data_IF_293607867770
#
_entry.id   IF_293607867770
#
_cell.length_a   1.000
_cell.length_b   1.000
_cell.length_c   1.000
_cell.angle_alpha   90.00
_cell.angle_beta   90.00
_cell.angle_gamma   90.00
#
_symmetry.space_group_name_H-M   'P 1'
#
loop_
_entity.id
_entity.type
_entity.pdbx_description
1 polymer ?
#
# COMPACT_ATOMS: atom_id res chain seq x y z
N UNK A 1 -45.61 -13.32 -42.87
CA UNK A 1 -46.52 -14.69 -42.95
C UNK A 1 -45.35 -15.53 -43.51
N UNK A 2 -45.71 -16.38 -42.28
CA UNK A 2 -44.49 -17.44 -41.89
C UNK A 2 -44.71 -18.50 -43.73
N UNK A 3 -43.32 -18.80 -43.95
CA UNK A 3 -43.10 -19.84 -44.90
C UNK A 3 -43.50 -20.88 -45.23
N UNK A 4 -44.06 -21.44 -43.53
CA UNK A 4 -44.73 -22.98 -43.41
C UNK A 4 -45.86 -23.42 -43.89
N UNK A 5 -46.88 -22.42 -44.15
CA UNK A 5 -48.07 -22.26 -44.97
C UNK A 5 -47.84 -22.68 -46.63
N UNK A 6 -46.57 -21.88 -47.32
CA UNK A 6 -46.18 -22.16 -48.68
C UNK A 6 -45.82 -23.55 -49.40
N UNK A 7 -45.26 -24.39 -48.41
CA UNK A 7 -45.02 -25.72 -48.30
C UNK A 7 -45.79 -26.72 -48.70
N UNK A 8 -46.77 -26.55 -48.04
CA UNK A 8 -48.34 -27.67 -48.74
C UNK A 8 -48.87 -27.23 -49.78
N UNK A 9 -48.58 -26.02 -50.21
CA UNK A 9 -49.25 -25.46 -51.52
C UNK A 9 -48.29 -26.15 -52.55
N UNK A 10 -46.93 -25.64 -52.05
CA UNK A 10 -46.00 -26.09 -53.58
C UNK A 10 -45.58 -27.57 -53.38
N UNK A 11 -46.07 -28.57 -52.66
CA UNK A 11 -45.88 -29.81 -52.31
C UNK A 11 -47.23 -30.74 -53.39
N UNK A 12 -48.45 -29.90 -52.63
CA UNK A 12 -49.62 -29.95 -53.92
C UNK A 12 -49.77 -29.70 -55.57
N UNK A 13 -48.79 -28.38 -55.77
CA UNK A 13 -48.75 -28.11 -56.74
C UNK A 13 -47.76 -29.10 -57.48
N UNK A 14 -46.63 -29.15 -56.60
CA UNK A 14 -45.61 -30.62 -57.72
C UNK A 14 -46.32 -31.74 -58.31
N UNK A 15 -46.70 -32.03 -57.08
CA UNK A 15 -47.92 -33.69 -57.08
C UNK A 15 -48.71 -33.18 -58.37
N UNK A 16 -50.04 -32.38 -58.33
CA UNK A 16 -50.70 -32.02 -59.22
C UNK A 16 -49.77 -31.86 -60.90
N UNK A 17 -48.86 -30.96 -60.97
CA UNK A 17 -48.05 -31.17 -62.33
C UNK A 17 -47.25 -32.57 -62.80
N UNK A 18 -46.42 -33.28 -61.24
CA UNK A 18 -46.56 -34.61 -61.53
C UNK A 18 -47.62 -35.46 -62.16
N UNK A 19 -48.99 -35.14 -61.94
CA UNK A 19 -50.12 -35.75 -62.59
C UNK A 19 -50.40 -35.51 -63.79
N UNK A 20 -49.90 -34.07 -64.13
CA UNK A 20 -50.34 -33.41 -65.19
C UNK A 20 -49.50 -34.50 -66.62
N UNK A 21 -48.26 -34.01 -65.70
CA UNK A 21 -47.12 -34.75 -66.95
C UNK A 21 -47.56 -36.47 -67.16
N UNK A 22 -47.38 -36.45 -66.17
CA UNK A 22 -47.70 -38.20 -66.20
C UNK A 22 -48.81 -38.74 -66.76
N UNK A 23 -50.07 -37.65 -67.03
CA UNK A 23 -51.81 -38.16 -67.46
C UNK A 23 -51.09 -38.04 -69.50
N UNK A 24 -50.39 -36.80 -69.81
CA UNK A 24 -50.14 -36.27 -71.27
C UNK A 24 -49.10 -37.85 -71.69
N UNK A 25 -48.06 -37.95 -70.97
CA UNK A 25 -47.15 -39.07 -71.31
C UNK A 25 -48.30 -40.31 -71.61
N UNK A 26 -49.38 -40.77 -70.48
CA UNK A 26 -50.07 -41.86 -70.41
C UNK A 26 -50.84 -42.04 -71.91
N UNK A 27 -51.85 -40.58 -72.00
CA UNK A 27 -52.94 -40.51 -73.10
C UNK A 27 -52.07 -40.98 -74.18
N UNK A 28 -50.52 -40.86 -74.82
CA UNK A 28 -49.88 -41.58 -75.80
C UNK A 28 -49.63 -43.00 -75.85
N UNK A 29 -49.35 -43.70 -74.70
CA UNK A 29 -49.00 -45.17 -74.49
C UNK A 29 -50.64 -46.31 -74.03
N UNK A 30 -52.02 -45.19 -74.15
CA UNK A 30 -53.06 -46.05 -74.01
C UNK A 30 -53.56 -46.11 -72.41
N UNK A 31 -52.90 -45.85 -71.13
CA UNK A 31 -53.05 -45.66 -70.00
C UNK A 31 -52.92 -44.56 -68.96
N UNK A 32 -53.22 -43.29 -69.33
CA UNK A 32 -53.38 -42.09 -68.91
C UNK A 32 -53.47 -42.06 -67.21
N UNK A 33 -54.65 -42.69 -66.49
CA UNK A 33 -54.42 -42.64 -65.34
C UNK A 33 -53.87 -43.48 -64.39
N UNK A 34 -52.68 -44.66 -64.71
CA UNK A 34 -52.08 -45.18 -63.72
C UNK A 34 -50.20 -44.44 -64.17
N UNK A 35 -50.53 -43.74 -65.42
CA UNK A 35 -48.98 -43.38 -65.58
C UNK A 35 -49.13 -41.85 -64.94
N UNK A 36 -50.12 -40.82 -64.44
CA UNK A 36 -50.83 -39.85 -63.86
C UNK A 36 -50.58 -40.25 -62.43
N UNK A 37 -50.63 -41.44 -62.09
CA UNK A 37 -50.45 -42.12 -60.63
C UNK A 37 -49.02 -42.27 -60.06
N UNK A 38 -48.60 -42.56 -61.35
CA UNK A 38 -47.27 -42.80 -60.76
C UNK A 38 -46.15 -41.97 -61.05
N UNK A 39 -46.47 -40.58 -61.54
CA UNK A 39 -46.24 -39.37 -62.00
C UNK A 39 -46.18 -38.52 -60.36
N UNK A 40 -47.37 -38.58 -60.11
CA UNK A 40 -47.26 -38.19 -58.43
C UNK A 40 -46.50 -38.73 -57.36
N UNK A 41 -46.57 -40.26 -57.72
CA UNK A 41 -46.00 -41.08 -56.39
C UNK A 41 -44.38 -40.77 -56.52
N UNK A 42 -43.80 -40.42 -57.71
CA UNK A 42 -42.44 -39.65 -58.00
C UNK A 42 -41.81 -38.56 -57.43
N UNK A 43 -42.89 -37.62 -57.79
CA UNK A 43 -43.05 -36.67 -56.40
C UNK A 43 -42.98 -36.64 -55.28
N UNK A 44 -43.89 -37.06 -54.50
CA UNK A 44 -44.25 -37.40 -53.45
C UNK A 44 -42.63 -38.18 -53.07
N UNK A 45 -42.25 -39.43 -53.74
CA UNK A 45 -40.78 -40.18 -53.44
C UNK A 45 -39.91 -39.05 -53.45
N UNK A 46 -39.03 -37.86 -54.03
CA UNK A 46 -38.51 -36.99 -53.85
C UNK A 46 -38.74 -35.99 -52.82
N UNK A 47 -39.58 -35.60 -52.59
CA UNK A 47 -39.72 -34.68 -51.50
C UNK A 47 -39.56 -35.26 -49.98
N UNK A 48 -40.21 -36.47 -50.15
CA UNK A 48 -39.80 -37.32 -48.85
C UNK A 48 -38.24 -37.71 -48.88
N UNK A 49 -37.67 -37.93 -50.20
CA UNK A 49 -36.05 -38.67 -49.75
C UNK A 49 -35.39 -36.83 -49.23
N UNK A 50 -35.94 -35.91 -50.10
CA UNK A 50 -35.36 -34.33 -50.05
C UNK A 50 -35.80 -34.13 -47.93
N UNK A 51 -36.90 -34.78 -47.48
CA UNK A 51 -36.77 -34.24 -46.15
C UNK A 51 -36.30 -35.05 -45.54
N UNK A 52 -36.06 -36.33 -45.62
CA UNK A 52 -35.43 -37.46 -44.90
C UNK A 52 -33.41 -37.14 -45.20
N UNK A 53 -33.03 -36.65 -46.32
CA UNK A 53 -31.98 -36.03 -46.16
C UNK A 53 -31.70 -34.84 -45.46
N UNK A 54 -32.43 -34.29 -45.49
CA UNK A 54 -32.26 -32.59 -44.79
C UNK A 54 -32.15 -33.30 -43.11
N UNK A 55 -33.26 -33.98 -42.56
CA UNK A 55 -33.16 -34.32 -41.21
C UNK A 55 -32.09 -35.16 -40.69
N UNK A 56 -31.42 -36.27 -41.33
CA UNK A 56 -29.93 -36.63 -41.86
C UNK A 56 -28.99 -35.31 -41.21
N UNK A 57 -29.20 -34.74 -42.05
CA UNK A 57 -28.06 -34.08 -42.20
C UNK A 57 -28.05 -32.67 -41.12
N UNK A 58 -29.18 -32.63 -40.29
CA UNK A 58 -29.76 -32.10 -39.32
C UNK A 58 -29.11 -32.93 -38.29
N UNK A 59 -29.33 -34.12 -37.96
CA UNK A 59 -28.92 -34.85 -36.76
C UNK A 59 -27.26 -35.17 -36.88
N UNK A 60 -26.94 -35.41 -38.02
CA UNK A 60 -25.56 -35.60 -38.09
C UNK A 60 -24.75 -34.42 -37.36
N UNK A 61 -25.29 -33.04 -38.00
CA UNK A 61 -24.54 -31.59 -37.17
C UNK A 61 -24.72 -31.69 -35.81
N UNK A 62 -26.08 -32.10 -34.84
CA UNK A 62 -25.98 -32.27 -33.60
C UNK A 62 -25.01 -32.88 -33.15
N UNK A 63 -24.84 -33.95 -33.71
CA UNK A 63 -23.68 -35.05 -33.38
C UNK A 63 -22.44 -34.74 -33.05
N UNK A 64 -22.12 -33.98 -34.15
CA UNK A 64 -20.68 -33.75 -34.84
C UNK A 64 -20.10 -32.67 -34.12
N UNK A 65 -18.85 -32.21 -34.36
CA UNK A 65 -17.83 -31.19 -33.96
C UNK A 65 -18.96 -30.01 -34.79
N UNK A 66 -19.37 -29.12 -34.06
CA UNK A 66 -19.98 -28.12 -34.56
C UNK A 66 -19.63 -27.16 -35.34
N UNK A 67 -18.44 -27.07 -36.20
CA UNK A 67 -17.71 -26.27 -37.09
C UNK A 67 -18.06 -26.05 -38.14
N UNK A 68 -18.93 -26.86 -39.00
CA UNK A 68 -19.48 -26.50 -40.14
C UNK A 68 -21.00 -25.79 -40.29
N UNK A 69 -21.14 -24.64 -40.99
CA UNK A 69 -22.63 -24.58 -41.47
C UNK A 69 -23.39 -25.32 -42.26
N UNK A 70 -24.68 -25.57 -41.04
CA UNK A 70 -25.70 -26.44 -42.20
C UNK A 70 -26.00 -26.31 -43.57
N UNK A 71 -25.28 -25.36 -44.17
CA UNK A 71 -25.08 -25.43 -45.79
C UNK A 71 -26.64 -24.79 -45.89
N UNK A 72 -26.69 -24.26 -47.10
CA UNK A 72 -28.16 -23.89 -47.90
C UNK A 72 -29.19 -24.71 -47.93
N UNK A 73 -30.30 -24.55 -47.07
CA UNK A 73 -31.17 -25.79 -47.20
C UNK A 73 -32.59 -24.27 -47.49
N UNK A 74 -33.63 -25.25 -48.45
CA UNK A 74 -34.60 -23.72 -48.89
C UNK A 74 -35.76 -24.50 -48.10
N UNK A 75 -36.80 -23.28 -48.10
CA UNK A 75 -38.33 -23.83 -47.45
C UNK A 75 -38.42 -24.19 -45.85
N UNK A 76 -38.85 -25.03 -45.06
CA UNK A 76 -39.20 -25.37 -43.72
C UNK A 76 -37.95 -25.60 -43.12
N UNK A 77 -36.67 -26.21 -44.08
CA UNK A 77 -35.87 -26.96 -43.34
C UNK A 77 -34.45 -25.74 -43.09
N UNK A 78 -34.70 -24.71 -43.75
CA UNK A 78 -33.83 -23.19 -43.76
C UNK A 78 -34.35 -22.64 -42.60
N UNK A 79 -35.42 -22.36 -42.06
CA UNK A 79 -35.91 -21.92 -41.27
C UNK A 79 -35.25 -22.83 -39.76
N UNK A 80 -35.90 -24.34 -39.54
CA UNK A 80 -35.05 -25.04 -38.84
C UNK A 80 -33.60 -24.93 -38.79
N UNK A 81 -32.92 -24.56 -39.45
CA UNK A 81 -31.68 -24.60 -39.66
C UNK A 81 -31.49 -23.20 -38.92
N UNK A 82 -31.71 -22.23 -39.29
CA UNK A 82 -31.28 -20.87 -38.65
C UNK A 82 -31.93 -20.65 -37.28
N UNK A 83 -32.63 -20.73 -37.06
CA UNK A 83 -33.35 -20.89 -35.97
C UNK A 83 -32.65 -22.10 -34.65
N UNK A 84 -32.02 -23.12 -35.49
CA UNK A 84 -31.19 -24.45 -34.15
C UNK A 84 -29.70 -23.51 -34.06
N UNK A 85 -28.97 -22.78 -34.63
CA UNK A 85 -28.18 -22.20 -35.00
C UNK A 85 -28.28 -20.68 -34.42
N UNK A 86 -28.88 -20.14 -34.55
CA UNK A 86 -28.86 -18.79 -33.69
C UNK A 86 -29.38 -19.71 -32.43
N UNK A 87 -30.37 -20.02 -31.85
CA UNK A 87 -30.07 -20.84 -30.39
C UNK A 87 -29.26 -21.39 -29.87
N UNK A 88 -28.15 -21.86 -30.52
CA UNK A 88 -27.39 -22.23 -30.35
C UNK A 88 -26.07 -21.90 -29.85
N UNK A 89 -26.20 -20.83 -30.84
CA UNK A 89 -24.90 -19.85 -30.87
C UNK A 89 -25.18 -18.46 -29.80
N UNK A 90 -26.33 -18.46 -29.13
CA UNK A 90 -26.52 -17.46 -28.26
C UNK A 90 -26.35 -18.23 -26.51
N UNK A 91 -27.07 -19.57 -26.59
CA UNK A 91 -26.56 -20.39 -25.80
C UNK A 91 -24.99 -20.44 -25.44
N UNK A 92 -23.98 -20.65 -26.38
CA UNK A 92 -22.65 -20.74 -26.39
C UNK A 92 -22.02 -19.60 -26.13
N UNK A 93 -22.51 -17.90 -26.49
CA UNK A 93 -22.33 -16.65 -26.39
C UNK A 93 -22.41 -16.74 -24.47
N UNK A 94 -23.75 -17.02 -23.98
CA UNK A 94 -24.28 -16.78 -22.60
C UNK A 94 -23.17 -17.46 -21.65
N UNK A 95 -22.87 -18.47 -21.86
CA UNK A 95 -22.33 -19.72 -21.33
C UNK A 95 -20.39 -18.93 -21.26
N UNK A 96 -19.77 -18.20 -22.41
CA UNK A 96 -19.05 -17.58 -22.72
C UNK A 96 -18.69 -16.83 -21.90
N UNK A 97 -19.64 -16.05 -21.43
CA UNK A 97 -19.84 -14.00 -21.39
C UNK A 97 -20.29 -15.00 -19.52
N UNK A 98 -20.80 -15.64 -19.28
CA UNK A 98 -20.91 -16.18 -17.88
C UNK A 98 -19.87 -16.50 -17.21
N UNK A 99 -18.54 -17.20 -17.92
CA UNK A 99 -17.14 -18.06 -17.39
C UNK A 99 -16.28 -16.69 -17.76
N UNK A 100 -16.48 -15.39 -18.58
CA UNK A 100 -15.72 -14.70 -18.34
C UNK A 100 -16.11 -13.56 -17.43
N UNK A 101 -17.01 -13.16 -16.92
CA UNK A 101 -17.66 -12.42 -15.89
C UNK A 101 -17.22 -13.15 -14.58
N UNK A 102 -16.73 -14.86 -14.46
CA UNK A 102 -16.50 -15.14 -13.34
C UNK A 102 -14.81 -15.50 -13.40
N UNK A 103 -15.05 -15.67 -14.14
CA UNK A 103 -12.74 -15.15 -14.14
C UNK A 103 -12.93 -14.13 -14.01
N UNK A 104 -13.15 -12.87 -14.26
CA UNK A 104 -13.10 -11.33 -14.22
C UNK A 104 -13.20 -10.99 -12.95
N UNK A 105 -14.48 -11.74 -11.93
CA UNK A 105 -14.49 -11.69 -10.58
C UNK A 105 -13.47 -11.70 -9.68
N UNK A 106 -13.38 -13.09 -10.15
CA UNK A 106 -12.21 -13.89 -9.27
C UNK A 106 -10.76 -13.72 -9.40
N UNK A 107 -10.55 -12.78 -10.53
CA UNK A 107 -9.07 -12.25 -10.67
C UNK A 107 -9.08 -10.47 -10.30
N UNK A 108 -10.11 -10.04 -9.77
CA UNK A 108 -10.33 -8.79 -9.06
C UNK A 108 -10.16 -9.07 -7.52
N UNK A 109 -11.09 -10.25 -6.97
CA UNK A 109 -10.40 -10.73 -5.74
C UNK A 109 -9.04 -10.80 -5.23
N UNK A 110 -8.76 -11.59 -6.61
CA UNK A 110 -7.06 -11.82 -6.40
C UNK A 110 -6.12 -11.00 -6.53
N UNK A 111 -6.23 -9.60 -6.76
CA UNK A 111 -5.61 -8.33 -7.00
C UNK A 111 -5.91 -7.80 -5.98
N UNK A 112 -7.27 -7.84 -4.57
CA UNK A 112 -7.14 -7.38 -3.46
C UNK A 112 -5.73 -7.67 -2.68
N UNK A 113 -5.88 -6.05 -1.74
CA UNK A 113 -4.56 -6.09 -1.40
C UNK A 113 -5.04 -6.78 0.23
N UNK A 114 -6.25 -7.22 0.37
CA UNK A 114 -6.79 -7.89 1.70
C UNK A 114 -6.73 -9.63 1.40
N UNK A 115 -6.50 -10.16 2.24
CA UNK A 115 -6.80 -11.77 1.97
C UNK A 115 -7.94 -11.83 2.21
N UNK A 116 -8.48 -12.71 1.32
CA UNK A 116 -9.87 -13.38 1.32
C UNK A 116 -9.82 -14.97 1.19
N UNK A 117 -10.74 -15.62 2.35
CA UNK A 117 -10.37 -16.76 2.38
C UNK A 117 -11.87 -17.11 2.01
N UNK A 118 -12.62 -18.53 1.80
CA UNK A 118 -13.82 -18.89 1.80
C UNK A 118 -13.69 -20.46 2.24
N UNK A 119 -14.71 -20.13 3.43
CA UNK A 119 -14.96 -21.81 4.17
C UNK A 119 -16.35 -22.33 4.12
N UNK A 120 -16.53 -23.32 3.42
CA UNK A 120 -17.65 -24.17 3.76
C UNK A 120 -18.44 -24.44 4.71
N UNK A 121 -19.54 -24.86 5.12
CA UNK A 121 -20.07 -25.07 6.62
C UNK A 121 -19.34 -25.84 7.27
N UNK A 122 -18.27 -26.79 6.74
CA UNK A 122 -17.48 -27.45 8.10
C UNK A 122 -16.54 -27.01 8.28
N UNK A 123 -16.39 -25.29 8.06
CA UNK A 123 -15.23 -25.00 7.76
C UNK A 123 -13.98 -25.26 7.04
N UNK A 124 -14.37 -25.91 6.14
CA UNK A 124 -13.03 -26.50 5.45
C UNK A 124 -12.58 -25.53 4.50
N UNK A 125 -11.32 -24.77 3.96
CA UNK A 125 -10.75 -24.09 2.35
C UNK A 125 -11.88 -24.56 1.40
N UNK A 126 -12.74 -23.80 0.94
CA UNK A 126 -13.33 -23.89 -0.52
C UNK A 126 -11.97 -22.82 -1.59
N UNK A 127 -11.33 -22.13 -0.78
CA UNK A 127 -10.99 -21.13 -2.16
C UNK A 127 -10.21 -20.01 -0.99
N UNK A 128 -8.67 -19.60 -1.76
CA UNK A 128 -8.45 -18.70 -1.08
C UNK A 128 -7.32 -17.55 -2.22
N UNK A 129 -7.41 -16.58 -1.77
CA UNK A 129 -6.18 -15.49 -2.67
C UNK A 129 -4.73 -15.89 -2.33
N UNK A 130 -4.06 -15.62 -2.97
CA UNK A 130 -2.92 -14.85 -2.68
C UNK A 130 -2.54 -14.36 -1.40
N UNK A 131 -2.86 -13.35 -0.82
CA UNK A 131 -2.84 -12.31 0.16
C UNK A 131 -3.25 -13.10 1.32
N UNK A 132 -4.38 -14.09 1.55
CA UNK A 132 -5.05 -14.68 2.70
C UNK A 132 -4.06 -16.33 2.87
N UNK A 133 -3.04 -16.63 1.61
CA UNK A 133 -2.14 -17.69 1.63
C UNK A 133 -1.14 -17.35 2.41
N UNK A 134 -0.58 -15.80 1.83
CA UNK A 134 0.24 -15.58 2.50
C UNK A 134 0.06 -15.04 4.01
N UNK A 135 -0.79 -14.40 4.57
CA UNK A 135 -1.12 -13.97 6.19
C UNK A 135 -1.38 -15.76 6.84
N UNK A 136 -1.96 -16.30 6.38
CA UNK A 136 -1.84 -17.41 7.16
C UNK A 136 -1.44 -18.92 6.98
N UNK A 137 -0.56 -18.45 6.18
CA UNK A 137 0.95 -19.41 5.59
C UNK A 137 0.27 -20.75 4.96
N UNK A 138 -1.04 -20.63 4.59
CA UNK A 138 -1.46 -21.93 3.42
C UNK A 138 -1.11 -21.45 1.75
N UNK A 139 -0.81 -23.19 2.01
CA UNK A 139 -0.84 -23.62 0.48
C UNK A 139 -1.58 -23.76 -0.35
N UNK A 140 -1.66 -22.77 -1.52
CA UNK A 140 -3.30 -23.03 -2.29
C UNK A 140 -3.98 -23.94 -2.82
N UNK A 141 -2.82 -24.89 -3.23
CA UNK A 141 -3.03 -26.06 -3.76
C UNK A 141 -2.93 -27.05 -3.37
N UNK A 142 -2.53 -27.02 -1.99
CA UNK A 142 -2.31 -28.64 -0.95
C UNK A 142 -3.62 -28.55 0.05
N UNK A 143 -3.78 -27.12 0.38
CA UNK A 143 -4.88 -26.69 1.63
C UNK A 143 -5.97 -26.76 1.28
N UNK A 144 -6.47 -26.92 -0.08
CA UNK A 144 -7.58 -26.81 -0.16
C UNK A 144 -8.71 -27.67 0.23
N UNK A 145 -10.08 -27.58 0.61
CA UNK A 145 -10.83 -28.98 1.43
C UNK A 145 -10.24 -28.98 2.94
N UNK A 146 -9.37 -28.84 3.32
CA UNK A 146 -8.47 -29.05 4.76
C UNK A 146 -9.90 -28.18 5.64
N UNK A 147 -9.25 -28.55 6.86
CA UNK A 147 -10.25 -27.29 7.68
C UNK A 147 -8.87 -26.58 8.29
N UNK A 148 -9.72 -25.22 8.08
CA UNK A 148 -8.79 -24.23 8.82
C UNK A 148 -8.20 -24.76 9.71
N UNK A 149 -8.96 -24.53 10.86
CA UNK A 149 -8.66 -25.00 12.54
C UNK A 149 -6.95 -25.53 12.33
N UNK A 150 -7.30 -26.69 11.14
CA UNK A 150 -6.25 -27.54 11.71
C UNK A 150 -4.86 -26.76 10.39
N UNK A 151 -4.84 -26.05 10.10
CA UNK A 151 -3.29 -25.71 9.71
C UNK A 151 -3.57 -23.83 10.67
N UNK A 152 -4.13 -23.28 10.48
CA UNK A 152 -4.27 -21.89 11.40
C UNK A 152 -4.73 -22.31 13.28
N UNK A 153 -3.49 -22.24 13.58
CA UNK A 153 -3.45 -22.97 15.29
C UNK A 153 -3.31 -21.74 15.65
N UNK A 154 -3.59 -20.52 15.81
CA UNK A 154 -3.62 -19.30 16.47
C UNK A 154 -5.14 -19.35 17.20
N UNK A 155 -4.56 -19.14 18.66
CA UNK A 155 -6.03 -19.70 19.58
C UNK A 155 -7.13 -18.64 19.37
N UNK A 156 -6.79 -17.19 19.18
CA UNK A 156 -7.42 -15.97 19.19
C UNK A 156 -8.64 -16.73 17.77
N UNK A 157 -7.93 -16.26 16.81
CA UNK A 157 -8.56 -17.06 15.59
C UNK A 157 -9.56 -18.39 15.82
N UNK A 158 -9.19 -19.45 16.44
CA UNK A 158 -9.69 -20.78 16.35
C UNK A 158 -11.01 -20.22 17.36
N UNK A 159 -11.27 -19.60 18.19
CA UNK A 159 -12.19 -19.12 19.34
C UNK A 159 -13.06 -18.22 18.88
N UNK A 160 -12.51 -16.93 17.97
CA UNK A 160 -13.06 -16.11 17.34
C UNK A 160 -14.41 -16.79 16.33
N UNK A 161 -13.32 -18.20 15.24
CA UNK A 161 -14.02 -18.30 14.35
C UNK A 161 -15.29 -19.59 14.81
N UNK A 162 -15.07 -20.53 15.93
CA UNK A 162 -15.87 -21.11 17.36
C UNK A 162 -17.31 -20.34 17.66
N UNK A 163 -16.81 -19.18 18.32
CA UNK A 163 -17.56 -18.51 19.10
C UNK A 163 -18.84 -17.41 18.22
N UNK A 164 -18.76 -17.61 17.08
CA UNK A 164 -20.46 -17.20 16.35
C UNK A 164 -20.55 -15.56 16.53
N UNK A 165 -19.70 -14.90 17.05
CA UNK A 165 -19.66 -13.98 17.62
C UNK A 165 -19.65 -12.94 16.20
N UNK A 166 -19.35 -12.55 15.17
CA UNK A 166 -18.47 -11.77 14.19
C UNK A 166 -18.87 -10.90 14.08
N UNK A 167 -18.95 -9.54 14.97
CA UNK A 167 -19.47 -8.72 15.22
C UNK A 167 -18.50 -7.67 14.63
N UNK A 168 -17.23 -7.88 15.09
CA UNK A 168 -16.09 -6.84 15.48
C UNK A 168 -15.20 -7.98 14.79
N UNK A 169 -13.85 -7.20 14.40
CA UNK A 169 -12.95 -8.00 13.57
C UNK A 169 -11.68 -8.18 15.10
N UNK A 170 -11.60 -9.61 15.16
CA UNK A 170 -10.48 -9.83 15.90
C UNK A 170 -8.98 -9.39 15.30
N UNK A 171 -7.96 -9.53 16.47
CA UNK A 171 -6.49 -9.12 16.04
C UNK A 171 -5.68 -10.53 16.49
N UNK A 172 -4.88 -11.11 15.53
CA UNK A 172 -4.64 -11.95 15.90
C UNK A 172 -2.87 -11.47 15.26
N UNK A 173 -1.50 -12.45 15.66
CA UNK A 173 -0.78 -12.34 15.17
C UNK A 173 -0.01 -13.31 14.09
N UNK A 174 0.42 -12.30 12.95
CA UNK A 174 0.35 -13.11 11.80
C UNK A 174 1.56 -14.46 11.64
N UNK A 175 1.90 -14.88 10.78
CA UNK A 175 3.36 -15.62 10.47
C UNK A 175 4.71 -15.09 11.27
N UNK A 176 4.45 -13.89 11.00
CA UNK A 176 5.64 -13.23 11.37
C UNK A 176 5.09 -12.49 13.00
N UNK A 177 5.88 -12.90 13.65
CA UNK A 177 5.60 -12.53 15.31
C UNK A 177 5.42 -11.15 15.12
N UNK A 178 6.18 -10.25 14.36
CA UNK A 178 6.21 -9.07 14.38
C UNK A 178 5.09 -8.23 13.58
N UNK A 179 4.19 -9.26 12.69
CA UNK A 179 3.10 -8.98 12.09
C UNK A 179 1.88 -9.03 13.09
N UNK A 180 0.82 -8.43 13.02
CA UNK A 180 -0.92 -8.33 13.09
C UNK A 180 -1.21 -8.14 12.10
N UNK A 181 -2.62 -8.92 12.23
CA UNK A 181 -3.35 -9.02 11.52
C UNK A 181 -5.01 -9.04 11.92
N UNK A 182 -5.86 -8.24 11.09
CA UNK A 182 -7.27 -7.91 11.67
C UNK A 182 -8.23 -8.49 10.69
N UNK A 183 -8.65 -10.06 11.44
CA UNK A 183 -9.51 -10.82 10.93
C UNK A 183 -11.00 -10.52 11.21
N UNK A 184 -11.80 -10.19 10.34
CA UNK A 184 -13.25 -10.41 10.13
C UNK A 184 -13.84 -11.62 9.34
N UNK A 185 -14.75 -12.42 10.16
CA UNK A 185 -15.95 -13.62 9.51
C UNK A 185 -16.90 -13.03 9.31
N UNK A 186 -17.68 -13.55 7.96
CA UNK A 186 -18.81 -13.24 7.55
C UNK A 186 -19.56 -14.02 7.50
N UNK A 187 -21.21 -14.63 7.65
CA UNK A 187 -21.48 -15.68 7.17
C UNK A 187 -22.39 -15.52 5.56
N UNK A 188 -22.13 -16.18 4.42
CA UNK A 188 -22.32 -15.99 3.37
C UNK A 188 -23.45 -17.18 2.77
N UNK A 189 -24.27 -17.26 2.07
CA UNK A 189 -25.02 -18.34 1.50
C UNK A 189 -25.67 -19.50 2.26
N UNK A 190 -25.97 -20.50 2.63
CA UNK A 190 -25.89 -21.62 3.37
C UNK A 190 -24.77 -22.11 4.06
N UNK A 191 -24.69 -21.32 5.60
CA UNK A 191 -23.69 -21.96 6.48
C UNK A 191 -22.18 -21.28 6.14
N UNK A 192 -21.88 -21.12 4.65
CA UNK A 192 -20.32 -20.41 4.67
C UNK A 192 -20.22 -19.51 5.34
N UNK A 193 -19.05 -19.08 5.14
CA UNK A 193 -18.15 -18.07 5.94
C UNK A 193 -17.13 -17.40 5.06
N UNK A 194 -17.12 -16.03 4.87
CA UNK A 194 -16.28 -15.57 3.99
C UNK A 194 -15.22 -14.91 5.39
N UNK A 195 -13.85 -15.50 5.33
CA UNK A 195 -12.35 -14.66 6.22
C UNK A 195 -11.48 -13.64 5.59
N UNK A 196 -11.69 -12.28 6.01
CA UNK A 196 -11.28 -11.12 5.44
C UNK A 196 -10.09 -10.86 6.22
N UNK A 197 -8.93 -10.61 6.08
CA UNK A 197 -7.60 -10.53 6.89
C UNK A 197 -7.02 -9.44 6.29
N UNK A 198 -6.84 -8.69 6.83
CA UNK A 198 -6.17 -7.11 6.39
C UNK A 198 -4.47 -7.03 7.78
N UNK A 199 -3.32 -6.86 7.21
CA UNK A 199 -1.99 -6.28 7.40
C UNK A 199 -2.20 -5.31 8.54
N UNK A 200 -2.70 -5.38 9.43
CA UNK A 200 -2.80 -3.98 10.54
C UNK A 200 -0.91 -3.98 11.07
N UNK A 201 -0.03 -3.84 10.76
CA UNK A 201 1.38 -4.28 11.38
C UNK A 201 1.39 -2.71 11.72
N UNK A 202 1.68 -1.87 10.47
CA UNK A 202 2.40 -0.81 10.88
C UNK A 202 0.94 0.33 11.13
N UNK A 203 -0.29 0.03 11.09
CA UNK A 203 -1.17 1.08 11.78
C UNK A 203 -0.85 0.53 13.58
N UNK A 204 -0.78 -0.60 14.04
CA UNK A 204 -0.34 -1.03 15.12
C UNK A 204 0.77 -0.26 16.01
N UNK A 205 1.95 -0.61 15.27
CA UNK A 205 2.89 0.48 15.26
C UNK A 205 3.01 1.37 15.52
N UNK A 206 1.91 2.40 14.56
CA UNK A 206 1.68 3.40 14.89
C UNK A 206 1.01 4.15 16.11
N UNK A 207 -0.32 3.04 17.04
CA UNK A 207 -0.79 3.46 17.96
C UNK A 207 -0.24 3.16 19.07
N UNK A 208 1.24 1.93 19.24
CA UNK A 208 1.73 2.10 20.08
C UNK A 208 2.91 3.13 20.27
N UNK A 209 3.41 3.43 19.38
CA UNK A 209 4.50 4.63 19.28
C UNK A 209 4.14 6.45 19.91
N UNK A 210 2.65 6.02 19.62
CA UNK A 210 1.60 7.39 19.92
C UNK A 210 1.35 7.20 21.77
N UNK A 211 1.03 5.89 22.36
CA UNK A 211 0.60 5.41 23.13
C UNK A 211 1.79 5.92 24.17
N UNK A 212 2.81 5.21 23.60
CA UNK A 212 4.71 5.49 24.60
C UNK A 212 4.66 6.72 24.48
N UNK A 213 4.55 7.83 23.16
CA UNK A 213 4.91 9.27 23.30
C UNK A 213 4.32 10.10 24.52
N UNK A 214 2.75 9.81 24.87
CA UNK A 214 2.48 10.61 25.47
C UNK A 214 2.45 10.09 26.83
N UNK A 215 2.38 8.52 27.24
CA UNK A 215 3.30 8.15 28.70
C UNK A 215 4.32 9.24 28.60
N UNK A 216 5.47 8.65 27.90
CA UNK A 216 6.57 9.74 28.15
C UNK A 216 6.94 11.23 28.05
N UNK A 217 6.03 11.59 27.72
CA UNK A 217 5.82 12.96 27.64
C UNK A 217 5.26 13.49 29.20
N UNK A 218 4.32 12.56 29.77
CA UNK A 218 3.90 12.65 30.56
C UNK A 218 4.73 12.65 32.06
N UNK A 219 5.89 11.15 32.21
CA UNK A 219 6.88 11.28 32.83
C UNK A 219 7.82 12.07 32.66
N UNK A 220 8.29 12.73 31.53
CA UNK A 220 9.30 13.74 31.62
C UNK A 220 9.04 15.55 31.47
N UNK A 221 7.34 15.49 31.95
CA UNK A 221 6.86 16.82 32.96
C UNK A 221 6.39 16.29 34.25
N UNK A 222 6.07 15.76 34.79
CA UNK A 222 6.10 15.02 36.10
C UNK A 222 7.21 14.85 36.53
N UNK A 223 8.22 14.84 36.74
CA UNK A 223 9.61 14.76 37.40
C UNK A 223 10.11 16.27 37.39
N UNK A 224 10.27 16.92 36.24
CA UNK A 224 10.74 18.38 37.15
C UNK A 224 10.12 18.96 37.63
N UNK A 225 8.43 19.29 37.23
CA UNK A 225 7.21 19.31 38.23
C UNK A 225 7.74 18.69 39.80
N UNK A 226 7.82 18.00 39.80
CA UNK A 226 7.78 17.20 41.46
C UNK A 226 8.65 17.88 42.05
N UNK A 227 10.23 17.81 41.41
CA UNK A 227 11.19 18.54 41.96
C UNK A 227 11.01 19.98 42.37
N UNK A 228 10.26 21.13 41.37
CA UNK A 228 10.03 22.40 41.81
C UNK A 228 9.26 22.29 42.97
N UNK A 229 8.42 21.64 42.89
CA UNK A 229 7.08 21.37 44.18
C UNK A 229 8.11 21.63 45.41
N UNK A 230 8.54 20.32 45.57
CA UNK A 230 9.67 20.09 47.16
C UNK A 230 10.79 21.21 47.05
N UNK A 231 11.27 22.01 45.89
CA UNK A 231 12.00 23.04 46.34
C UNK A 231 11.21 24.39 46.67
N UNK A 232 9.54 24.65 46.30
CA UNK A 232 8.93 25.18 47.19
C UNK A 232 8.72 25.18 48.60
N UNK A 233 8.22 23.88 48.96
CA UNK A 233 7.93 23.09 50.04
C UNK A 233 8.82 23.72 51.00
N UNK A 234 10.48 23.15 50.66
CA UNK A 234 11.43 23.19 51.02
C UNK A 234 12.25 25.11 51.61
N UNK A 235 11.34 26.14 50.78
CA UNK A 235 11.33 27.26 51.01
C UNK A 235 10.82 27.53 51.73
N UNK A 236 9.39 27.24 52.01
CA UNK A 236 8.12 27.45 52.64
C UNK A 236 8.30 26.88 54.17
N UNK A 237 8.99 26.07 54.31
CA UNK A 237 9.57 24.99 55.49
C UNK A 237 10.27 25.25 56.55
N UNK A 238 11.44 25.64 55.53
CA UNK A 238 13.08 25.68 56.22
C UNK A 238 13.57 26.78 56.35
N UNK A 239 13.96 27.20 57.17
CA UNK A 239 14.82 29.15 57.60
C UNK A 239 16.40 28.23 57.04
N UNK A 240 16.15 28.53 55.68
CA UNK A 240 17.93 28.87 54.96
C UNK A 240 18.45 29.93 55.27
N UNK A 241 19.59 29.78 55.03
CA UNK A 241 20.63 30.79 54.92
C UNK A 241 20.60 31.65 53.77
N UNK A 242 20.89 32.73 53.48
CA UNK A 242 20.77 33.55 51.69
C UNK A 242 21.66 32.43 50.74
N UNK A 243 23.02 31.57 50.88
CA UNK A 243 23.93 31.38 49.99
C UNK A 243 22.40 29.75 49.64
N UNK A 244 21.87 29.17 50.53
CA UNK A 244 21.30 27.74 50.35
C UNK A 244 20.10 28.16 49.63
N UNK A 245 19.11 29.47 49.95
CA UNK A 245 17.85 30.13 49.28
C UNK A 245 18.64 30.56 47.61
N UNK A 246 19.50 31.01 47.15
CA UNK A 246 20.43 31.21 46.12
C UNK A 246 20.54 30.15 45.31
N UNK A 247 21.30 28.69 45.88
CA UNK A 247 21.46 27.28 45.26
C UNK A 247 19.80 26.96 44.92
N UNK A 248 19.00 27.21 45.43
CA UNK A 248 17.35 26.79 45.47
C UNK A 248 16.99 27.09 44.22
N UNK A 249 17.10 28.43 44.07
CA UNK A 249 16.42 29.37 43.16
C UNK A 249 17.23 29.15 41.71
N UNK A 250 18.52 28.87 41.74
CA UNK A 250 19.12 27.93 40.67
C UNK A 250 19.27 27.15 40.45
N UNK A 251 19.05 26.12 41.02
CA UNK A 251 18.43 24.31 40.70
C UNK A 251 16.70 24.68 39.87
N UNK A 252 16.05 25.58 40.72
CA UNK A 252 14.30 25.72 40.18
C UNK A 252 14.89 26.25 38.90
N UNK A 253 15.84 27.19 38.65
CA UNK A 253 15.36 27.70 37.58
C UNK A 253 16.01 26.55 36.07
N UNK A 254 17.06 26.11 36.52
CA UNK A 254 17.63 24.90 35.79
C UNK A 254 16.79 23.92 34.95
N UNK A 255 15.58 24.02 36.22
CA UNK A 255 14.38 22.72 35.83
C UNK A 255 13.68 23.32 35.15
N UNK A 256 13.24 24.78 35.50
CA UNK A 256 12.10 25.44 34.45
C UNK A 256 12.90 26.00 33.16
N UNK A 257 13.55 26.09 32.94
CA UNK A 257 14.96 25.98 31.52
C UNK A 257 14.80 24.71 30.97
N UNK A 258 14.66 23.84 31.52
CA UNK A 258 14.73 22.37 30.82
C UNK A 258 13.61 22.32 30.16
N UNK A 259 12.43 22.37 31.30
CA UNK A 259 10.93 22.64 30.69
C UNK A 259 10.64 22.96 29.55
N UNK A 260 11.08 24.58 29.64
CA UNK A 260 11.45 24.92 28.37
C UNK A 260 11.49 24.09 26.97
N UNK A 261 12.48 23.71 27.30
CA UNK A 261 13.26 23.08 26.08
C UNK A 261 12.88 21.93 25.65
N UNK A 262 12.05 20.99 26.95
CA UNK A 262 11.31 19.91 26.45
C UNK A 262 10.10 20.52 25.84
N UNK A 263 9.30 21.71 26.07
CA UNK A 263 7.75 21.94 25.37
C UNK A 263 8.47 22.56 23.92
N UNK A 264 9.18 22.90 23.59
CA UNK A 264 9.69 23.69 22.39
C UNK A 264 10.09 22.32 21.17
N UNK A 265 10.96 21.58 22.26
CA UNK A 265 11.15 20.05 21.62
C UNK A 265 9.42 19.42 20.86
N UNK A 266 8.48 19.35 21.82
CA UNK A 266 7.57 18.93 21.16
C UNK A 266 6.72 19.61 20.69
N UNK A 267 6.45 21.02 20.54
CA UNK A 267 5.86 21.62 19.76
C UNK A 267 6.40 21.80 18.07
N UNK A 268 7.98 21.63 17.82
CA UNK A 268 8.74 21.46 16.90
C UNK A 268 8.12 19.98 16.09
N UNK A 269 8.24 18.67 16.96
CA UNK A 269 7.68 17.72 16.95
C UNK A 269 6.29 17.88 16.12
N UNK A 270 5.44 18.50 17.13
CA UNK A 270 4.38 18.08 16.83
C UNK A 270 4.07 19.05 15.33
N UNK A 271 4.53 20.16 14.87
CA UNK A 271 4.31 20.69 13.49
C UNK A 271 5.11 20.41 12.60
N UNK A 272 6.24 19.66 12.75
CA UNK A 272 6.75 18.35 11.85
C UNK A 272 6.09 17.21 11.46
N UNK A 273 5.12 16.72 12.48
CA UNK A 273 4.50 15.99 11.88
C UNK A 273 2.95 16.27 11.53
N UNK A 274 2.02 17.33 11.55
CA UNK A 274 1.14 17.81 10.88
C UNK A 274 1.34 18.71 9.96
N UNK A 275 2.50 19.09 9.07
CA UNK A 275 2.65 19.60 8.46
C UNK A 275 3.04 19.28 7.03
N UNK A 276 2.83 20.07 5.68
CA UNK A 276 3.00 19.27 4.43
C UNK A 276 4.10 19.16 4.29
N UNK A 277 5.40 18.62 2.96
CA UNK A 277 6.32 18.30 2.83
C UNK A 277 6.75 19.94 2.60
N UNK A 278 8.33 20.30 2.60
CA UNK A 278 8.66 21.34 2.01
C UNK A 278 8.87 21.21 0.94
N UNK A 279 8.22 22.83 0.18
CA UNK A 279 8.78 22.91 -1.04
C UNK A 279 9.91 23.00 -1.96
N UNK A 280 10.09 22.69 -3.32
CA UNK A 280 11.36 23.04 -3.82
C UNK A 280 11.91 24.69 -3.69
N UNK A 281 10.35 25.60 -3.47
CA UNK A 281 10.82 27.15 -4.37
C UNK A 281 11.39 27.49 -3.13
N UNK A 282 11.65 27.23 -2.24
CA UNK A 282 12.44 28.42 -1.21
C UNK A 282 13.66 27.68 -0.71
N UNK A 283 14.71 28.35 -1.58
CA UNK A 283 16.27 28.75 -1.29
C UNK A 283 16.36 28.97 -0.32
N UNK A 284 17.67 29.00 0.90
CA UNK A 284 18.22 29.45 1.32
C UNK A 284 19.56 29.05 1.59
N UNK A 285 20.77 30.05 1.49
CA UNK A 285 22.05 30.24 1.57
C UNK A 285 22.42 29.50 2.72
N UNK A 286 23.60 28.28 2.79
CA UNK A 286 24.42 27.51 4.13
C UNK A 286 24.67 28.12 4.75
N UNK A 287 25.76 29.01 4.31
CA UNK A 287 26.44 30.06 4.91
C UNK A 287 26.13 30.95 6.26
N UNK A 288 25.41 31.57 6.15
CA UNK A 288 24.58 32.45 6.87
C UNK A 288 23.93 31.35 8.32
N UNK A 289 23.17 30.27 7.63
CA UNK A 289 22.65 29.19 8.53
C UNK A 289 23.58 28.62 9.63
N UNK A 290 25.24 27.95 9.01
CA UNK A 290 26.16 27.56 9.64
C UNK A 290 26.55 28.88 10.76
N UNK A 291 26.95 30.12 10.08
CA UNK A 291 27.26 30.97 11.13
C UNK A 291 26.80 30.88 12.26
N UNK A 292 25.39 31.04 11.97
CA UNK A 292 24.11 31.32 12.91
C UNK A 292 24.26 30.30 14.31
N UNK A 293 24.82 28.58 13.65
CA UNK A 293 25.15 27.71 14.34
C UNK A 293 26.14 28.02 15.16
N UNK A 294 26.77 28.21 14.57
CA UNK A 294 28.40 28.54 14.97
C UNK A 294 28.62 29.30 16.25
N UNK A 295 28.19 30.56 16.19
CA UNK A 295 27.69 31.53 17.18
C UNK A 295 27.09 30.49 18.28
N UNK A 296 25.74 30.67 18.36
CA UNK A 296 25.11 29.66 19.41
C UNK A 296 25.60 28.80 19.95
N UNK A 297 26.44 27.55 18.99
CA UNK A 297 27.16 26.74 19.93
C UNK A 297 28.67 27.20 20.46
N UNK A 298 29.17 28.08 20.42
CA UNK A 298 30.56 28.58 20.82
C UNK A 298 29.86 29.26 22.24
N UNK A 299 28.63 29.97 22.01
CA UNK A 299 27.77 30.17 23.50
C UNK A 299 27.52 29.44 24.76
N UNK A 300 27.23 28.12 24.00
CA UNK A 300 26.74 26.72 24.42
C UNK A 300 28.36 25.69 25.17
N UNK A 301 28.91 26.24 23.96
CA UNK A 301 30.31 25.63 24.82
C UNK A 301 31.25 26.53 25.56
N UNK A 302 31.16 27.76 25.66
CA UNK A 302 31.52 28.69 26.84
C UNK A 302 33.25 28.19 26.98
N UNK A 303 33.68 28.02 25.58
CA UNK A 303 34.95 28.04 25.30
C UNK A 303 35.65 26.79 25.68
N UNK A 304 34.92 25.49 26.58
CA UNK A 304 35.15 24.72 26.37
C UNK A 304 35.88 23.79 25.09
N UNK A 305 35.63 23.48 24.41
CA UNK A 305 35.56 22.63 23.03
C UNK A 305 36.00 23.40 21.64
N UNK A 306 36.83 23.14 20.98
CA UNK A 306 37.37 23.21 19.71
C UNK A 306 36.16 23.53 18.67
N UNK A 307 35.68 24.15 18.36
CA UNK A 307 34.87 24.31 17.20
C UNK A 307 35.05 24.56 15.85
N UNK A 308 35.23 23.39 14.91
CA UNK A 308 35.33 23.94 13.96
C UNK A 308 34.38 23.82 12.66
N UNK A 309 34.04 25.45 12.15
CA UNK A 309 33.03 25.14 10.80
C UNK A 309 33.74 25.71 9.56
N UNK A 310 33.33 24.96 8.16
CA UNK A 310 33.77 25.56 6.67
C UNK A 310 33.96 26.99 6.80
N UNK A 311 34.62 28.32 6.62
CA UNK A 311 34.63 28.99 6.42
C UNK A 311 33.52 29.79 5.36
N UNK A 312 33.23 28.93 4.44
CA UNK A 312 32.76 29.20 2.96
C UNK A 312 31.87 28.09 2.35
N UNK A 313 30.90 28.50 2.25
CA UNK A 313 29.83 27.18 1.90
C UNK A 313 28.97 28.02 1.00
N UNK A 314 29.43 27.61 -0.70
CA UNK A 314 28.78 28.58 -1.67
C UNK A 314 27.64 27.71 -2.49
N UNK A 315 26.89 27.23 -1.26
CA UNK A 315 25.45 26.08 -1.63
C UNK A 315 24.44 26.71 -1.13
N UNK A 316 23.20 26.98 -1.79
CA UNK A 316 21.77 26.68 -0.96
C UNK A 316 21.09 25.64 -1.19
N UNK A 317 20.06 25.14 -0.19
CA UNK A 317 19.41 24.52 0.09
C UNK A 317 18.12 24.74 0.09
N UNK A 318 17.42 23.92 -0.67
CA UNK A 318 16.16 24.20 -0.41
C UNK A 318 15.04 23.73 0.68
N UNK A 319 14.00 24.51 1.40
CA UNK A 319 13.36 23.73 2.10
C UNK A 319 12.78 25.07 3.22
N UNK A 320 12.70 24.43 4.52
CA UNK A 320 12.13 25.28 5.46
C UNK A 320 13.42 25.69 6.51
N UNK A 321 14.31 27.55 6.59
CA UNK A 321 15.35 27.25 7.30
C UNK A 321 15.27 26.69 8.58
N UNK A 322 13.46 27.43 9.56
CA UNK A 322 14.04 26.96 10.51
C UNK A 322 14.33 25.76 11.40
N UNK A 323 13.56 24.49 10.43
CA UNK A 323 13.83 23.10 10.23
C UNK A 323 15.41 22.66 9.75
N UNK A 324 15.68 23.21 8.90
CA UNK A 324 17.07 22.85 8.91
C UNK A 324 18.21 23.44 9.88
N UNK A 325 18.14 24.73 10.10
CA UNK A 325 18.53 25.19 11.76
C UNK A 325 18.41 24.49 12.34
N UNK A 326 17.29 24.10 13.16
CA UNK A 326 16.74 23.53 14.10
C UNK A 326 17.38 21.38 13.84
N UNK A 327 17.84 21.29 13.12
CA UNK A 327 18.57 19.44 12.78
C UNK A 327 19.50 19.82 12.63
N UNK A 328 20.85 20.56 12.38
CA UNK A 328 21.96 20.83 12.42
C UNK A 328 22.16 21.78 13.66
N UNK A 329 21.78 22.24 14.42
CA UNK A 329 21.66 22.81 16.04
C UNK A 329 21.53 21.81 17.06
N UNK A 330 20.37 20.83 16.75
CA UNK A 330 20.58 19.69 17.72
C UNK A 330 22.20 18.78 17.68
N UNK A 331 22.28 18.58 16.31
CA UNK A 331 24.04 17.55 15.95
C UNK A 331 24.88 18.02 16.85
N UNK A 332 24.75 20.04 16.38
CA UNK A 332 25.87 20.42 17.36
C UNK A 332 25.79 20.25 18.75
N UNK A 333 24.64 20.73 19.38
CA UNK A 333 24.19 20.87 20.78
C UNK A 333 24.71 19.09 21.24
N UNK A 334 24.29 18.04 20.67
CA UNK A 334 24.61 17.02 21.05
C UNK A 334 26.35 16.98 20.47
N UNK A 335 26.72 17.25 20.03
CA UNK A 335 28.19 16.88 20.32
C UNK A 335 28.52 18.02 21.14
N UNK A 336 28.33 19.36 21.41
CA UNK A 336 29.00 20.16 22.71
C UNK A 336 29.07 19.49 23.96
N UNK A 337 27.41 18.31 24.59
CA UNK A 337 27.02 17.88 25.40
C UNK A 337 27.80 16.72 25.62
N UNK A 338 28.16 15.90 24.65
CA UNK A 338 28.53 14.29 24.78
C UNK A 338 30.22 14.48 25.06
N UNK A 339 31.02 15.64 23.92
CA UNK A 339 32.33 16.03 24.32
C UNK A 339 32.96 16.39 25.47
N UNK A 340 34.12 15.78 26.36
CA UNK A 340 34.62 16.43 27.17
C UNK A 340 35.52 17.57 27.21
N UNK A 341 35.62 18.27 27.93
CA UNK A 341 35.96 19.87 28.02
C UNK A 341 37.85 19.34 26.89
N UNK A 342 37.86 20.73 26.50
CA UNK A 342 39.42 20.30 25.40
C UNK A 342 38.90 19.12 24.38
N UNK A 343 37.85 18.59 24.09
CA UNK A 343 37.37 18.13 22.95
C UNK A 343 37.44 18.93 21.99
N UNK A 344 37.16 18.38 20.50
CA UNK A 344 36.87 18.85 19.21
C UNK A 344 35.83 18.32 18.54
N UNK A 345 35.23 19.31 18.20
CA UNK A 345 33.79 19.27 17.15
C UNK A 345 33.71 20.21 15.99
N UNK A 346 33.97 19.35 14.46
CA UNK A 346 34.04 20.05 13.30
C UNK A 346 33.00 19.66 12.47
N UNK A 347 32.24 20.76 12.02
CA UNK A 347 30.74 20.43 10.76
C UNK A 347 31.99 20.90 9.76
N UNK A 348 31.12 20.16 8.38
CA UNK A 348 31.57 20.33 7.61
C UNK A 348 30.64 19.77 6.79
N UNK A 349 31.04 20.37 5.10
CA UNK A 349 29.91 20.07 3.79
C UNK A 349 30.83 19.48 2.87
N UNK A 350 30.50 18.75 2.10
CA UNK A 350 30.53 17.18 1.43
C UNK A 350 29.99 17.53 0.20
N UNK A 351 30.31 17.33 -0.94
CA UNK A 351 29.55 16.98 -2.38
C UNK A 351 29.47 16.01 -2.49
N UNK A 352 28.32 14.56 -2.75
CA UNK A 352 29.23 12.95 -2.81
C UNK A 352 29.02 12.79 -4.77
N UNK A 353 29.71 11.61 -5.02
CA UNK A 353 29.53 11.31 -6.07
C UNK A 353 28.16 10.87 -6.51
N UNK A 354 27.25 11.84 -7.32
CA UNK A 354 26.00 11.61 -7.83
C UNK A 354 24.91 12.62 -7.27
N UNK A 355 25.76 14.15 -6.99
CA UNK A 355 25.16 14.96 -6.76
C UNK A 355 24.09 15.51 -6.02
N UNK A 356 24.60 14.43 -4.65
CA UNK A 356 23.89 14.63 -3.30
C UNK A 356 24.79 14.92 -2.34
N UNK A 357 24.20 15.89 -1.46
CA UNK A 357 25.55 16.43 -0.48
C UNK A 357 25.39 16.13 0.96
N UNK A 358 26.35 16.53 1.60
CA UNK A 358 26.58 15.65 2.88
C UNK A 358 27.10 16.92 4.13
N UNK A 359 26.12 17.38 4.74
CA UNK A 359 26.41 18.03 6.16
C UNK A 359 26.79 17.13 7.29
N UNK A 360 27.72 17.18 7.39
CA UNK A 360 28.83 16.23 8.54
C UNK A 360 28.95 17.10 10.15
N UNK A 361 28.71 16.61 11.28
CA UNK A 361 29.16 16.58 12.49
C UNK A 361 29.72 15.80 12.87
N UNK A 362 31.09 16.18 13.47
CA UNK A 362 32.07 15.28 14.09
C UNK A 362 32.12 15.39 15.66
N UNK A 363 32.20 14.79 16.44
CA UNK A 363 33.18 14.96 17.49
C UNK A 363 34.01 14.10 18.31
N UNK A 364 34.94 14.35 18.93
CA UNK A 364 35.82 13.47 19.57
C UNK A 364 35.50 13.12 21.04
N UNK A 365 34.03 12.94 21.43
CA UNK A 365 33.54 12.87 22.59
C UNK A 365 33.24 10.96 23.07
N UNK A 366 32.95 10.83 23.88
CA UNK A 366 32.47 9.64 24.50
C UNK A 366 32.36 8.39 23.48
N UNK A 367 31.70 8.48 22.32
CA UNK A 367 30.97 7.48 21.31
C UNK A 367 30.28 7.26 21.72
N UNK A 368 29.53 6.19 21.19
CA UNK A 368 27.97 5.13 20.99
C UNK A 368 28.31 3.97 20.76
N UNK A 369 27.72 2.79 21.68
CA UNK A 369 27.79 1.76 21.11
C UNK A 369 26.91 0.99 20.72
N UNK A 370 27.53 0.11 19.53
CA UNK A 370 26.54 -0.13 18.27
C UNK A 370 25.01 -0.71 18.96
N UNK A 371 24.99 -1.03 19.67
CA UNK A 371 24.16 -1.80 20.19
C UNK A 371 22.39 -0.19 20.07
N UNK A 372 23.10 0.75 20.36
CA UNK A 372 22.50 1.74 21.04
C UNK A 372 21.76 2.22 19.43
N UNK A 373 22.83 2.18 18.19
CA UNK A 373 22.66 3.37 16.92
C UNK A 373 21.44 3.00 16.79
N UNK A 374 20.97 1.48 16.45
CA UNK A 374 19.03 1.75 15.71
C UNK A 374 18.18 2.92 16.39
N UNK A 375 18.64 2.52 17.78
CA UNK A 375 17.53 3.31 18.14
C UNK A 375 17.37 4.63 18.33
N UNK A 376 18.72 5.06 18.14
CA UNK A 376 19.27 6.52 18.79
C UNK A 376 17.67 7.68 18.18
N UNK A 377 17.02 7.15 17.14
CA UNK A 377 16.31 8.19 16.93
C UNK A 377 15.09 7.84 17.00
N UNK A 378 14.62 6.99 18.14
CA UNK A 378 13.40 6.91 18.64
C UNK A 378 13.51 7.81 19.81
N UNK A 379 12.38 8.33 20.08
CA UNK A 379 11.52 9.54 20.54
C UNK A 379 11.95 9.40 22.53
N UNK A 380 12.13 9.73 23.23
CA UNK A 380 12.92 9.84 24.82
C UNK A 380 13.52 8.75 24.41
N UNK A 381 14.57 8.31 23.19
CA UNK A 381 15.76 7.29 23.47
C UNK A 381 16.66 8.16 24.20
N UNK A 382 17.86 7.60 25.20
CA UNK A 382 18.64 8.04 25.73
C UNK A 382 19.47 6.92 26.16
N UNK A 383 20.92 6.60 25.84
CA UNK A 383 22.01 5.28 26.25
C UNK A 383 22.08 5.54 27.35
N UNK A 384 22.24 6.31 28.40
CA UNK A 384 22.69 6.68 29.87
C UNK A 384 21.44 7.27 30.57
N UNK A 385 20.07 6.51 31.40
CA UNK A 385 19.44 7.57 32.18
C UNK A 385 19.74 8.15 33.29
N UNK A 386 20.70 7.80 33.72
CA UNK A 386 21.47 8.66 35.03
C UNK A 386 22.47 9.70 35.13
N UNK A 387 23.15 9.44 33.52
CA UNK A 387 24.18 10.71 33.47
C UNK A 387 23.37 12.17 32.76
N UNK A 388 22.66 11.17 32.04
CA UNK A 388 21.65 12.21 31.07
C UNK A 388 20.60 13.12 31.67
N UNK A 389 20.10 13.28 33.09
CA UNK A 389 19.50 13.67 33.38
C UNK A 389 20.36 14.81 34.12
N UNK A 390 21.92 14.90 34.69
CA UNK A 390 22.56 15.93 34.61
C UNK A 390 23.10 16.89 33.82
N UNK A 391 23.13 16.14 32.33
CA UNK A 391 23.19 17.25 31.29
C UNK A 391 22.04 17.45 30.41
N UNK A 392 20.67 17.38 30.74
CA UNK A 392 19.81 17.93 30.73
C UNK A 392 19.38 17.47 29.02
N UNK A 393 19.42 16.42 28.80
CA UNK A 393 18.57 16.56 27.41
C UNK A 393 17.03 15.45 27.12
N UNK A 394 16.27 16.08 26.23
CA UNK A 394 14.84 15.74 26.26
C UNK A 394 14.87 14.13 25.52
N UNK A 395 15.71 14.10 25.20
CA UNK A 395 15.74 12.53 24.14
C UNK A 395 14.86 12.83 22.68
N UNK A 396 14.59 13.97 22.58
CA UNK A 396 13.55 14.48 21.26
C UNK A 396 14.85 15.18 19.72
N UNK A 397 15.80 15.51 20.17
CA UNK A 397 16.48 16.21 18.99
C UNK A 397 16.93 15.29 18.25
N UNK A 398 17.60 14.09 18.32
CA UNK A 398 17.71 12.69 17.07
C UNK A 398 16.30 12.67 16.59
N UNK A 399 14.91 12.31 17.52
CA UNK A 399 14.06 12.15 16.33
C UNK A 399 13.57 12.91 15.57
N UNK A 400 14.23 15.18 16.11
CA UNK A 400 13.19 15.70 15.42
C UNK A 400 14.54 15.91 14.26
N UNK A 401 15.66 16.10 14.62
CA UNK A 401 16.43 15.64 13.41
C UNK A 401 16.30 14.59 11.96
N UNK A 402 15.88 13.63 12.16
CA UNK A 402 15.46 12.45 11.46
C UNK A 402 14.17 12.54 10.73
N UNK A 403 12.96 13.41 11.39
CA UNK A 403 12.12 14.36 10.97
C UNK A 403 12.42 14.92 9.81
N UNK A 404 12.95 16.25 10.38
CA UNK A 404 13.97 17.32 9.51
C UNK A 404 13.99 16.60 8.13
N UNK A 405 14.99 15.77 8.21
CA UNK A 405 15.65 14.90 7.19
C UNK A 405 14.47 14.11 6.12
N UNK A 406 13.48 13.33 6.85
CA UNK A 406 13.12 12.84 6.26
C UNK A 406 11.69 13.57 5.25
N UNK A 407 11.00 14.82 6.21
CA UNK A 407 10.83 15.75 5.52
C UNK A 407 10.99 16.27 4.38
N UNK A 408 12.56 16.33 4.10
CA UNK A 408 13.30 17.24 3.28
C UNK A 408 13.62 15.96 1.96
N UNK A 409 13.28 14.65 2.37
CA UNK A 409 13.66 13.83 1.52
C UNK A 409 14.91 13.18 1.04
N UNK A 410 15.50 13.45 2.48
CA UNK A 410 16.81 13.18 3.03
C UNK A 410 16.88 11.97 3.90
N UNK A 411 18.19 11.73 4.34
CA UNK A 411 18.82 10.91 5.37
C UNK A 411 19.51 11.51 6.28
N UNK A 412 19.42 10.91 7.60
CA UNK A 412 20.01 10.50 8.46
C UNK A 412 21.38 9.57 8.72
N UNK A 413 22.87 9.61 8.35
CA UNK A 413 23.82 8.47 8.67
C UNK A 413 24.37 8.77 10.21
N UNK A 414 24.57 7.47 10.72
CA UNK A 414 24.73 7.85 12.54
C UNK A 414 26.48 6.52 12.31
N UNK A 415 27.64 7.07 12.05
CA UNK A 415 28.96 6.21 12.66
C UNK A 415 29.07 6.52 13.74
N UNK A 416 29.61 5.85 14.84
CA UNK A 416 30.04 5.82 16.25
C UNK A 416 31.08 4.80 16.70
N UNK A 417 31.77 4.59 17.66
CA UNK A 417 32.95 4.17 18.17
C UNK A 417 32.92 4.34 19.81
N UNK A 418 32.91 3.73 20.97
CA UNK A 418 32.93 4.26 22.13
C UNK A 418 34.44 4.62 22.49
N UNK A 419 34.72 5.48 23.03
CA UNK A 419 36.10 6.26 23.14
C UNK A 419 36.48 6.82 22.15
N UNK A 420 36.06 7.03 20.48
CA UNK A 420 36.51 7.81 19.56
C UNK A 420 35.90 8.74 18.89
N UNK A 421 34.50 9.05 19.62
CA UNK A 421 33.71 9.86 19.47
C UNK A 421 32.21 9.50 17.94
N UNK A 422 32.20 10.48 17.51
CA UNK A 422 30.90 10.02 16.84
C UNK A 422 30.92 11.33 15.91
N UNK A 423 30.12 10.74 14.42
CA UNK A 423 30.19 11.33 13.05
C UNK A 423 28.37 11.15 12.81
N UNK A 424 27.87 11.97 12.64
CA UNK A 424 26.55 12.29 12.30
C UNK A 424 26.63 12.96 11.10
N UNK A 425 25.90 12.28 9.61
CA UNK A 425 25.80 13.29 8.29
C UNK A 425 24.23 12.93 8.11
N UNK A 426 24.19 14.64 7.52
CA UNK A 426 22.46 15.09 7.10
C UNK A 426 23.02 15.03 5.69
N UNK A 427 22.30 13.94 4.89
CA UNK A 427 22.36 13.36 3.78
C UNK A 427 21.34 14.29 2.45
N UNK A 428 21.53 15.47 1.76
CA UNK A 428 20.25 15.84 1.43
C UNK A 428 20.16 15.69 -0.34
N UNK A 429 19.14 15.63 -0.96
CA UNK A 429 19.34 14.97 -2.05
C UNK A 429 20.10 16.10 -3.10
N UNK A 430 20.13 15.42 -4.20
CA UNK A 430 21.12 16.38 -5.15
C UNK A 430 19.74 17.68 -5.86
N UNK A 431 18.37 17.10 -5.89
CA UNK A 431 17.10 18.42 -5.92
C UNK A 431 17.01 19.10 -5.06
N UNK A 432 17.24 19.04 -3.87
CA UNK A 432 17.81 20.06 -2.42
C UNK A 432 18.42 20.86 -2.21
N UNK A 433 19.88 21.34 -3.25
CA UNK A 433 20.87 21.65 -3.31
C UNK A 433 21.12 22.31 -4.58
N UNK A 434 22.03 23.34 -4.37
CA UNK A 434 22.50 23.92 -5.84
C UNK A 434 23.73 24.88 -5.44
N UNK A 435 24.44 25.24 -6.20
CA UNK A 435 25.72 26.07 -6.26
C UNK A 435 24.90 27.73 -5.65
N UNK A 436 25.20 28.59 -5.23
CA UNK A 436 25.01 30.01 -5.17
C UNK A 436 25.32 30.87 -6.69
N UNK A 437 23.98 31.44 -7.26
CA UNK A 437 23.89 31.97 -8.40
C UNK A 437 23.48 31.28 -9.79
N UNK A 438 23.19 30.10 -9.52
CA UNK A 438 22.58 29.27 -10.03
C UNK A 438 20.99 29.14 -10.30
N UNK A 439 20.64 30.16 -11.06
CA UNK A 439 19.41 30.44 -11.27
C UNK A 439 18.78 29.15 -11.73
N UNK A 440 17.64 28.07 -11.64
CA UNK A 440 17.26 27.47 -12.55
C UNK A 440 16.53 27.69 -13.88
N UNK A 441 17.03 27.62 -14.73
CA UNK A 441 15.85 27.84 -15.91
C UNK A 441 14.86 27.27 -15.65
N UNK A 442 13.46 28.45 -15.95
CA UNK A 442 12.37 27.85 -15.89
C UNK A 442 11.84 26.55 -16.70
N UNK A 443 10.97 25.67 -16.18
CA UNK A 443 10.90 24.83 -16.71
C UNK A 443 9.36 25.01 -17.65
N UNK A 444 10.56 24.74 -19.15
CA UNK A 444 9.63 24.59 -20.29
C UNK A 444 8.45 24.32 -20.04
N UNK A 445 7.13 24.90 -19.94
CA UNK A 445 6.16 24.61 -20.67
C UNK A 445 5.79 24.24 -21.48
N UNK A 446 6.01 22.70 -21.42
CA UNK A 446 5.50 22.04 -23.29
C UNK A 446 3.97 22.41 -23.31
N UNK A 447 3.86 23.52 -23.98
CA UNK A 447 2.46 23.83 -24.75
C UNK A 447 2.61 22.57 -26.03
N UNK A 448 1.51 21.78 -25.36
CA UNK A 448 1.02 20.75 -26.01
C UNK A 448 0.13 21.50 -27.27
N UNK A 449 -0.29 22.38 -27.70
CA UNK A 449 -0.95 23.22 -28.58
C UNK A 449 -1.00 22.20 -30.45
N UNK A 450 -1.01 21.76 -30.78
CA UNK A 450 -0.95 21.31 -32.07
C UNK A 450 -2.21 20.67 -32.40
N UNK A 451 -3.07 21.46 -32.94
CA UNK A 451 -4.23 21.08 -33.82
C UNK A 451 -4.25 20.64 -34.84
N UNK A 452 -5.57 20.11 -35.30
CA UNK A 452 -5.51 19.49 -36.41
C UNK A 452 -5.55 20.29 -37.43
N UNK A 453 -5.77 19.71 -38.78
CA UNK A 453 -7.18 19.79 -39.49
C UNK A 453 -7.64 18.01 -39.99
#
# INVERSE_FOLDING_TARGET
MSSTWLRPLLAWAACASGAAVGYALGAWVGHPVWIAAAGASVVVLLLGAYDVAHAYRFLRWLRGPRVRELGDATGLWSEVFFRAERTLKSIEHDLLQEREQRSQFLSAIEASPNGVLLLDESDQIEWCNRVAAEHFGLDVQRDILQRITNLVRMPAFVAYLQGGAWNEPVVVEGRDPASALSVLVRPYGQGRKIVLSMDITERQRGEAMRRDFVANVSHEIRTPLTVLAGFIETMENLPLTETERQRVLLLMRQQTDRMHVLVADLLTLAQLEGSPRPSLDQWHRLAPLLQRIEADGCTLSAGRHALVFPADVPVEVAGVEAEILSAVGNLVNNAIRYTPAGGRIEVSWVARNGGDAVLEVRDNGIGIAREHLPRLTERFYRVDGSRSRETGGTGLGLAIVKHVMQRHGGELEVESEPGKGSCFRLIFPYARVRPVGLSQPAARVVDDATTAP
#
